data_IF_562716614258
#
_entry.id   IF_562716614258
#
_cell.length_a   1.000
_cell.length_b   1.000
_cell.length_c   1.000
_cell.angle_alpha   90.00
_cell.angle_beta   90.00
_cell.angle_gamma   90.00
#
_symmetry.space_group_name_H-M   'P 1'
#
loop_
_entity.id
_entity.type
_entity.pdbx_description
1 polymer ?
#
# COMPACT_ATOMS: atom_id res chain seq x y z
N UNK A 1 -42.60 49.24 -77.02
CA UNK A 1 -42.77 49.34 -75.33
C UNK A 1 -42.25 48.09 -75.35
N UNK A 2 -40.91 48.31 -74.48
CA UNK A 2 -40.36 47.31 -74.14
C UNK A 2 -39.90 47.31 -72.69
N UNK A 3 -40.43 46.53 -71.47
CA UNK A 3 -39.81 46.95 -69.82
C UNK A 3 -38.31 46.16 -69.58
N UNK A 4 -37.21 46.87 -69.23
CA UNK A 4 -36.19 46.50 -68.55
C UNK A 4 -36.56 45.86 -67.48
N UNK A 5 -36.00 44.45 -67.10
CA UNK A 5 -36.43 44.25 -65.48
C UNK A 5 -35.10 44.34 -64.77
N UNK A 6 -35.23 45.00 -63.53
CA UNK A 6 -34.37 45.19 -62.50
C UNK A 6 -33.70 43.85 -61.47
N UNK A 7 -33.01 43.39 -61.55
CA UNK A 7 -32.53 42.33 -60.35
C UNK A 7 -32.06 42.91 -59.44
N UNK A 8 -32.64 42.57 -58.54
CA UNK A 8 -32.28 43.00 -56.94
C UNK A 8 -31.27 42.57 -55.65
N UNK A 9 -29.83 42.56 -55.93
CA UNK A 9 -29.02 41.92 -54.74
C UNK A 9 -28.95 42.30 -53.48
N UNK A 10 -29.99 41.37 -52.44
CA UNK A 10 -30.24 41.30 -51.44
C UNK A 10 -28.71 41.30 -50.70
N UNK A 11 -27.61 41.80 -49.60
CA UNK A 11 -26.60 41.52 -48.62
C UNK A 11 -27.16 41.14 -47.61
N UNK A 12 -27.31 39.98 -47.67
CA UNK A 12 -27.42 39.20 -45.96
C UNK A 12 -26.08 39.16 -44.86
N UNK A 13 -26.32 40.03 -44.24
CA UNK A 13 -25.03 40.36 -43.34
C UNK A 13 -25.14 39.16 -42.03
N UNK A 14 -23.88 38.56 -42.19
CA UNK A 14 -23.78 37.43 -40.65
C UNK A 14 -22.98 37.91 -39.94
N UNK A 15 -23.77 38.21 -38.77
CA UNK A 15 -23.19 38.63 -37.43
C UNK A 15 -22.63 37.53 -36.84
N UNK A 16 -21.51 37.05 -36.68
CA UNK A 16 -20.57 36.51 -35.87
C UNK A 16 -20.42 37.10 -34.40
N UNK A 17 -20.92 36.47 -33.87
CA UNK A 17 -20.55 36.42 -32.36
C UNK A 17 -19.91 35.74 -31.72
N UNK A 18 -18.37 35.93 -31.67
CA UNK A 18 -17.29 35.78 -31.15
C UNK A 18 -17.35 35.46 -29.50
N UNK A 19 -18.02 34.04 -28.91
CA UNK A 19 -17.88 33.40 -28.11
C UNK A 19 -16.39 33.51 -27.06
N UNK A 20 -16.41 34.51 -26.61
CA UNK A 20 -14.87 34.75 -25.50
C UNK A 20 -15.29 33.61 -24.93
N UNK A 21 -13.92 32.63 -24.80
CA UNK A 21 -14.04 31.79 -23.72
C UNK A 21 -13.16 31.83 -22.47
N UNK A 22 -13.98 32.55 -21.64
CA UNK A 22 -13.14 32.75 -20.43
C UNK A 22 -12.32 31.78 -20.02
N UNK A 23 -10.68 31.46 -19.88
CA UNK A 23 -10.06 30.41 -19.18
C UNK A 23 -10.47 30.06 -18.10
N UNK A 24 -11.14 28.99 -17.99
CA UNK A 24 -10.97 28.65 -15.99
C UNK A 24 -9.94 28.15 -15.82
N UNK A 25 -10.09 29.02 -14.37
CA UNK A 25 -8.59 29.51 -13.51
C UNK A 25 -8.46 27.81 -12.88
N UNK A 26 -7.92 27.01 -12.65
CA UNK A 26 -7.85 25.74 -11.96
C UNK A 26 -8.14 26.25 -10.51
N UNK A 27 -9.18 25.96 -9.90
CA UNK A 27 -9.69 25.68 -8.95
C UNK A 27 -8.77 24.35 -8.03
N UNK A 28 -7.80 25.75 -6.93
CA UNK A 28 -6.34 25.32 -6.14
C UNK A 28 -7.66 23.67 -5.69
N UNK A 29 -7.04 22.59 -5.76
CA UNK A 29 -7.70 21.51 -4.79
C UNK A 29 -8.00 22.08 -3.32
N UNK A 30 -8.69 22.19 -2.66
CA UNK A 30 -8.74 22.28 -1.24
C UNK A 30 -7.98 21.18 -0.66
N UNK A 31 -6.85 21.53 0.26
CA UNK A 31 -6.02 20.64 0.43
C UNK A 31 -6.76 19.54 1.77
N UNK A 32 -6.49 18.67 1.70
CA UNK A 32 -6.76 17.83 2.59
C UNK A 32 -6.59 17.96 4.34
N UNK A 33 -8.19 17.98 4.65
CA UNK A 33 -7.91 18.26 6.07
C UNK A 33 -8.29 17.14 7.01
N UNK A 34 -8.18 16.00 7.06
CA UNK A 34 -8.09 14.94 7.68
C UNK A 34 -7.45 13.83 6.57
N UNK A 35 -6.25 12.94 6.85
CA UNK A 35 -5.64 12.09 6.41
C UNK A 35 -5.27 10.56 6.94
N UNK A 36 -5.86 9.53 6.28
CA UNK A 36 -5.90 8.72 7.42
C UNK A 36 -6.94 8.50 8.47
N UNK A 37 -7.63 9.08 8.53
CA UNK A 37 -8.88 9.31 9.83
C UNK A 37 -8.27 10.30 10.36
N UNK A 38 -6.76 11.12 10.64
CA UNK A 38 -6.53 11.95 11.68
C UNK A 38 -6.26 13.52 10.77
N UNK A 39 -6.50 14.37 11.10
CA UNK A 39 -6.31 15.44 11.10
C UNK A 39 -4.80 16.52 11.14
N UNK A 40 -4.27 15.27 11.95
CA UNK A 40 -2.77 16.10 12.47
C UNK A 40 -1.44 14.93 11.79
N UNK A 41 -2.46 13.94 10.46
CA UNK A 41 -1.47 12.81 10.28
C UNK A 41 -1.23 14.07 8.76
N UNK A 42 -1.91 15.12 8.41
CA UNK A 42 -1.53 15.75 6.96
C UNK A 42 -0.75 16.27 7.24
N UNK A 43 0.14 16.96 8.10
CA UNK A 43 1.33 17.56 7.88
C UNK A 43 2.18 16.60 8.48
N UNK A 44 1.95 15.25 8.27
CA UNK A 44 3.11 14.06 9.30
C UNK A 44 3.77 13.43 7.67
N UNK A 45 5.03 13.44 7.65
CA UNK A 45 5.72 12.55 6.92
C UNK A 45 4.98 11.19 6.42
N UNK A 46 5.21 10.60 5.33
CA UNK A 46 4.82 9.39 5.27
C UNK A 46 5.77 8.42 5.97
N UNK A 47 7.03 8.81 6.30
CA UNK A 47 7.87 7.80 6.52
C UNK A 47 8.14 8.01 8.00
N UNK A 48 7.17 9.03 8.74
CA UNK A 48 7.44 9.21 9.93
C UNK A 48 5.80 8.22 10.58
N UNK A 49 5.01 7.66 10.03
CA UNK A 49 4.11 7.31 10.74
C UNK A 49 4.12 5.69 10.69
N UNK A 50 3.83 5.11 11.53
CA UNK A 50 3.50 3.86 12.06
C UNK A 50 2.03 3.30 11.58
N UNK A 51 1.80 2.59 10.62
CA UNK A 51 0.40 1.97 9.81
C UNK A 51 0.35 0.20 10.58
N UNK A 52 -0.70 0.35 10.88
CA UNK A 52 -1.53 -1.43 10.89
C UNK A 52 -1.40 -1.86 9.35
N UNK A 53 -0.40 -2.75 9.24
CA UNK A 53 -0.57 -3.58 8.22
C UNK A 53 -1.34 -5.13 8.73
N UNK A 54 -1.54 -5.92 7.23
CA UNK A 54 -2.23 -6.90 7.11
C UNK A 54 -1.42 -7.93 6.61
N UNK A 55 -0.72 -8.85 7.26
CA UNK A 55 -0.14 -9.83 6.39
C UNK A 55 -1.19 -10.48 5.66
N UNK A 56 -0.85 -11.30 4.82
CA UNK A 56 -0.84 -11.82 3.40
C UNK A 56 -2.51 -11.58 3.11
N UNK A 57 -2.24 -10.19 3.78
CA UNK A 57 -4.56 -9.72 3.13
C UNK A 57 -5.20 -10.67 2.42
N UNK A 58 -4.63 -11.42 0.88
CA UNK A 58 -5.58 -11.80 0.15
C UNK A 58 -6.11 -13.46 0.66
N UNK A 59 -5.30 -13.67 1.46
CA UNK A 59 -5.84 -15.08 2.24
C UNK A 59 -6.41 -15.04 3.51
N UNK A 60 -8.01 -14.65 3.20
CA UNK A 60 -8.91 -14.42 4.08
C UNK A 60 -9.59 -15.48 3.92
N UNK A 61 -10.38 -16.45 5.21
CA UNK A 61 -11.78 -16.93 4.90
C UNK A 61 -12.56 -17.22 6.37
N UNK A 62 -13.64 -16.94 6.10
CA UNK A 62 -14.53 -17.15 7.13
C UNK A 62 -14.55 -18.28 7.40
N UNK A 63 -14.37 -19.86 6.98
CA UNK A 63 -14.01 -21.08 7.43
C UNK A 63 -12.79 -20.96 8.78
N UNK A 64 -12.98 -21.34 10.09
CA UNK A 64 -12.39 -21.43 10.80
C UNK A 64 -11.33 -22.66 10.78
N UNK A 65 -12.23 -23.70 10.12
CA UNK A 65 -10.92 -25.05 9.21
C UNK A 65 -9.68 -24.57 8.28
N UNK A 66 -9.99 -23.14 7.16
CA UNK A 66 -9.37 -23.45 6.18
C UNK A 66 -7.61 -22.71 7.06
N UNK A 67 -6.66 -23.69 7.23
CA UNK A 67 -5.92 -24.05 8.41
C UNK A 67 -4.58 -22.52 7.49
N UNK A 68 -4.42 -22.66 6.06
CA UNK A 68 -3.86 -21.58 4.92
C UNK A 68 -4.56 -20.11 5.20
N UNK A 69 -5.29 -19.53 5.91
CA UNK A 69 -5.96 -17.96 6.04
C UNK A 69 -5.11 -17.33 6.82
N UNK A 70 -4.75 -16.35 6.75
CA UNK A 70 -4.21 -15.20 7.55
C UNK A 70 -4.80 -14.38 8.09
N UNK A 71 -6.22 -14.07 7.36
CA UNK A 71 -7.37 -13.39 7.83
C UNK A 71 -8.70 -14.10 8.12
N UNK A 72 -9.34 -13.28 8.91
CA UNK A 72 -11.14 -14.30 8.96
C UNK A 72 -12.05 -13.14 8.44
N UNK A 73 -11.82 -12.20 7.82
CA UNK A 73 -12.43 -10.73 7.34
C UNK A 73 -11.16 -10.43 5.54
N UNK A 74 -12.34 -10.10 4.89
CA UNK A 74 -11.68 -9.34 3.83
C UNK A 74 -10.81 -8.21 3.90
N UNK A 75 -9.82 -7.82 2.98
CA UNK A 75 -9.29 -6.99 3.19
C UNK A 75 -9.87 -5.70 3.15
N UNK A 76 -10.92 -5.27 2.18
CA UNK A 76 -11.61 -4.20 2.20
C UNK A 76 -12.16 -3.56 3.69
N UNK A 77 -12.63 -5.14 4.08
CA UNK A 77 -13.27 -4.61 5.48
C UNK A 77 -11.94 -4.16 6.53
N UNK A 78 -10.43 -4.59 6.49
CA UNK A 78 -9.92 -4.60 7.54
C UNK A 78 -9.33 -2.65 6.84
N UNK A 79 -9.48 -2.57 6.32
CA UNK A 79 -8.99 -0.73 5.19
C UNK A 79 -9.83 -0.32 5.65
N UNK A 80 -11.41 -0.09 6.17
CA UNK A 80 -12.50 0.10 6.50
C UNK A 80 -11.98 0.11 8.37
N UNK A 81 -11.46 -0.96 8.83
CA UNK A 81 -11.25 -0.63 9.85
C UNK A 81 -9.68 0.12 10.46
N UNK A 82 -9.57 0.81 9.46
CA UNK A 82 -7.94 1.30 9.90
C UNK A 82 -6.62 0.73 9.03
N UNK A 83 -6.79 -0.37 8.40
CA UNK A 83 -5.31 -0.79 7.78
C UNK A 83 -5.14 -0.19 6.67
N UNK A 84 -3.60 0.28 7.30
CA UNK A 84 -3.55 1.29 5.74
C UNK A 84 -1.93 0.57 4.65
N UNK A 85 -1.55 -0.65 5.09
CA UNK A 85 -0.74 -1.50 4.33
C UNK A 85 -1.03 -2.66 4.47
N UNK A 86 -1.53 -3.41 3.24
CA UNK A 86 -2.02 -4.84 2.62
C UNK A 86 -0.30 -5.76 2.16
N UNK A 87 -0.42 -6.25 2.84
CA UNK A 87 0.87 -7.33 2.24
C UNK A 87 0.12 -8.58 1.70
N UNK A 88 0.77 -9.32 0.62
CA UNK A 88 0.90 -10.66 0.06
C UNK A 88 1.65 -10.89 -1.15
N UNK A 89 1.47 -12.52 -0.86
CA UNK A 89 2.51 -13.59 -1.54
C UNK A 89 2.17 -13.72 -2.87
N UNK A 90 2.70 -13.37 -4.35
CA UNK A 90 2.43 -13.33 -5.59
C UNK A 90 2.60 -15.26 -6.52
N UNK A 91 2.39 -15.28 -7.01
CA UNK A 91 2.91 -16.79 -7.63
C UNK A 91 2.36 -16.47 -9.26
N UNK A 92 2.94 -17.00 -10.39
CA UNK A 92 2.17 -17.23 -11.54
C UNK A 92 1.36 -18.41 -11.58
N UNK A 93 0.09 -18.72 -12.17
CA UNK A 93 -0.58 -19.32 -11.94
C UNK A 93 -1.60 -19.40 -13.29
N UNK A 94 -1.49 -20.50 -14.05
CA UNK A 94 -2.37 -20.58 -15.68
C UNK A 94 -2.11 -19.62 -16.44
N UNK A 95 -0.95 -19.01 -16.54
CA UNK A 95 -0.39 -17.99 -17.00
C UNK A 95 -0.74 -15.67 -16.94
N UNK A 96 -1.47 -15.86 -15.48
CA UNK A 96 -1.99 -15.09 -15.13
C UNK A 96 -0.92 -14.87 -13.44
N UNK A 97 -0.99 -13.54 -13.10
CA UNK A 97 -0.14 -13.81 -11.73
C UNK A 97 -1.33 -13.81 -10.50
N UNK A 98 -1.20 -14.72 -9.97
CA UNK A 98 -2.33 -14.56 -8.79
C UNK A 98 -1.62 -14.29 -7.49
N UNK A 99 -2.52 -14.17 -6.42
CA UNK A 99 -2.12 -14.01 -4.92
C UNK A 99 -2.23 -15.37 -4.29
N UNK A 100 -1.50 -16.15 -3.90
CA UNK A 100 -1.02 -17.58 -3.13
C UNK A 100 -0.48 -17.56 -2.63
N UNK A 101 -0.82 -18.22 -1.16
CA UNK A 101 -0.47 -19.20 0.07
C UNK A 101 0.60 -19.79 -0.34
N UNK A 102 1.95 -19.77 -0.60
CA UNK A 102 3.15 -20.66 -0.41
C UNK A 102 2.73 -21.28 -2.77
N UNK A 103 1.20 -22.01 -2.67
CA UNK A 103 1.13 -22.52 -4.50
C UNK A 103 -0.38 -22.26 -3.89
N UNK A 104 -0.60 -21.47 -5.24
CA UNK A 104 -2.48 -21.60 -5.37
C UNK A 104 -3.11 -22.95 -5.01
N UNK A 105 -2.51 -24.34 -5.38
CA UNK A 105 -3.01 -25.39 -4.46
C UNK A 105 -3.64 -25.13 -3.28
N UNK A 106 -2.59 -24.80 -2.59
CA UNK A 106 -2.37 -24.90 -0.79
C UNK A 106 -3.59 -23.32 -0.42
N UNK A 107 -3.44 -22.24 -0.93
CA UNK A 107 -4.83 -21.19 -0.81
C UNK A 107 -4.54 -20.15 -2.41
N UNK A 108 -5.71 -19.80 -3.11
CA UNK A 108 -5.71 -18.95 -3.77
C UNK A 108 -6.61 -18.11 -3.43
N UNK A 109 -6.11 -16.96 -3.08
CA UNK A 109 -6.61 -15.56 -2.91
C UNK A 109 -6.89 -14.83 -4.27
N UNK A 110 -6.87 -15.47 -5.20
CA UNK A 110 -7.43 -15.03 -6.75
C UNK A 110 -6.11 -13.28 -7.53
N UNK A 111 -6.69 -13.26 -8.43
CA UNK A 111 -5.32 -12.45 -9.52
C UNK A 111 -5.42 -11.56 -8.80
N UNK A 112 -4.21 -11.26 -8.65
CA UNK A 112 -3.70 -9.57 -8.56
C UNK A 112 -4.32 -8.33 -9.46
N UNK A 113 -4.45 -8.66 -10.54
CA UNK A 113 -5.46 -7.83 -11.14
C UNK A 113 -6.88 -7.13 -10.31
N UNK A 114 -7.73 -8.08 -10.18
CA UNK A 114 -8.76 -8.57 -9.17
C UNK A 114 -8.84 -7.41 -7.64
N UNK A 115 -8.05 -8.33 -7.00
CA UNK A 115 -7.47 -7.71 -5.82
C UNK A 115 -7.29 -6.07 -6.24
N UNK A 116 -6.08 -5.39 -7.18
CA UNK A 116 -6.12 -4.43 -7.45
C UNK A 116 -7.17 -3.49 -7.11
N UNK A 117 -8.31 -3.81 -8.30
CA UNK A 117 -9.26 -3.73 -8.92
C UNK A 117 -10.21 -2.88 -7.86
N UNK A 118 -10.39 -3.78 -6.97
CA UNK A 118 -11.28 -4.04 -5.22
C UNK A 118 -10.68 -2.56 -4.55
N UNK A 119 -8.99 -2.59 -4.53
CA UNK A 119 -8.82 -1.49 -3.75
C UNK A 119 -8.82 -0.46 -4.43
N UNK A 120 -9.18 -0.44 -5.48
CA UNK A 120 -8.57 0.86 -6.51
C UNK A 120 -10.56 1.65 -6.90
N UNK A 121 -11.47 0.54 -6.33
CA UNK A 121 -12.54 0.62 -6.04
C UNK A 121 -13.00 1.37 -4.68
N UNK A 122 -12.57 0.94 -3.87
CA UNK A 122 -12.09 1.07 -2.33
C UNK A 122 -11.82 2.90 -1.85
N UNK A 123 -10.36 2.93 -2.57
CA UNK A 123 -9.32 4.44 -2.99
C UNK A 123 -10.39 5.47 -3.54
N UNK A 124 -11.54 4.81 -4.56
CA UNK A 124 -12.38 6.28 -5.42
C UNK A 124 -13.57 6.47 -3.72
N UNK A 125 -13.89 5.31 -3.25
CA UNK A 125 -15.04 5.54 -2.55
C UNK A 125 -14.07 6.64 -0.80
N UNK A 126 -12.83 6.17 -1.03
CA UNK A 126 -12.04 7.22 0.13
C UNK A 126 -11.04 8.17 -0.09
N UNK A 127 -10.96 9.26 -0.56
CA UNK A 127 -10.37 10.16 -1.65
C UNK A 127 -9.75 10.65 -0.32
N UNK A 128 -9.62 10.45 0.99
CA UNK A 128 -8.10 11.40 2.00
C UNK A 128 -8.10 9.92 2.63
N UNK A 129 -7.76 8.98 1.96
CA UNK A 129 -6.83 7.47 2.23
C UNK A 129 -5.50 7.78 1.45
N UNK A 130 -4.82 7.07 1.94
CA UNK A 130 -2.95 7.09 1.25
C UNK A 130 -2.67 5.46 1.70
N UNK A 131 -2.63 4.25 1.07
CA UNK A 131 -2.69 2.96 1.88
C UNK A 131 -0.98 2.66 1.01
N UNK A 132 -0.38 1.76 1.42
CA UNK A 132 0.47 0.84 1.37
C UNK A 132 0.66 -0.49 0.74
N UNK A 133 1.50 -0.90 -0.56
CA UNK A 133 1.16 -2.26 -0.73
C UNK A 133 2.59 -3.23 -0.26
N UNK A 134 2.67 -3.71 0.33
CA UNK A 134 3.78 -4.81 0.18
C UNK A 134 3.92 -6.38 -0.44
N UNK A 135 4.17 -6.38 -1.72
CA UNK A 135 4.15 -7.62 -2.35
C UNK A 135 5.05 -8.70 -2.40
N UNK A 136 5.44 -9.64 -2.18
CA UNK A 136 6.34 -10.83 -2.39
C UNK A 136 6.52 -11.33 -3.90
N UNK A 137 7.39 -11.28 -4.11
CA UNK A 137 7.55 -11.70 -6.10
C UNK A 137 8.60 -13.12 -5.52
N UNK A 138 8.39 -13.96 -5.33
CA UNK A 138 8.89 -15.24 -4.91
C UNK A 138 9.69 -16.14 -6.22
N UNK A 139 8.52 -16.37 -7.20
CA UNK A 139 8.83 -16.50 -8.31
C UNK A 139 9.65 -15.77 -9.18
N UNK A 140 9.79 -14.55 -9.09
CA UNK A 140 10.91 -13.49 -9.80
C UNK A 140 10.33 -13.09 -11.15
N UNK A 141 8.31 -12.80 -11.05
CA UNK A 141 8.16 -12.60 -12.09
C UNK A 141 8.40 -11.37 -12.73
N UNK A 142 8.38 -11.28 -13.83
CA UNK A 142 8.97 -9.99 -14.19
C UNK A 142 8.20 -8.25 -14.29
N UNK A 143 8.64 -7.40 -13.08
CA UNK A 143 8.19 -6.19 -12.85
C UNK A 143 8.09 -5.31 -14.14
N UNK A 144 8.73 -5.48 -15.24
CA UNK A 144 8.31 -4.68 -16.93
C UNK A 144 7.14 -5.10 -17.34
N UNK A 145 7.61 -6.88 -17.18
CA UNK A 145 6.16 -7.37 -18.40
C UNK A 145 4.71 -8.12 -17.50
N UNK A 146 4.86 -8.30 -16.28
CA UNK A 146 3.98 -8.59 -15.74
C UNK A 146 3.44 -8.39 -14.64
N UNK A 147 4.03 -7.40 -13.82
CA UNK A 147 3.67 -6.50 -12.92
C UNK A 147 3.41 -5.35 -13.03
N UNK A 148 3.92 -4.36 -14.06
CA UNK A 148 3.31 -3.22 -14.06
C UNK A 148 2.11 -3.30 -14.67
N UNK A 149 1.94 -4.09 -16.10
CA UNK A 149 0.36 -4.36 -17.07
C UNK A 149 -0.61 -4.39 -15.84
N UNK A 150 -0.48 -5.18 -14.99
CA UNK A 150 -1.45 -5.16 -14.21
C UNK A 150 -1.64 -4.01 -13.23
N UNK A 151 -0.54 -3.38 -12.66
CA UNK A 151 -0.73 -2.14 -12.04
C UNK A 151 -1.94 -1.17 -13.05
N UNK A 152 -0.99 -0.54 -14.16
CA UNK A 152 -1.94 0.14 -15.03
C UNK A 152 -3.58 -0.22 -15.27
N UNK A 153 -3.54 -1.69 -15.51
CA UNK A 153 -4.90 -2.27 -16.18
C UNK A 153 -5.98 -2.03 -14.82
N UNK A 154 -5.33 -2.18 -13.67
CA UNK A 154 -6.33 -1.69 -12.60
C UNK A 154 -6.56 -0.69 -12.05
N UNK A 155 -5.93 0.56 -12.76
CA UNK A 155 -6.06 1.81 -12.62
C UNK A 155 -5.02 2.32 -11.48
N UNK A 156 -4.44 0.91 -10.35
CA UNK A 156 -3.43 1.37 -9.36
C UNK A 156 -2.13 2.37 -9.93
N UNK A 157 -1.63 2.06 -11.06
CA UNK A 157 -0.61 3.34 -11.58
C UNK A 157 -0.77 4.65 -11.47
N UNK A 158 -2.18 5.20 -12.22
CA UNK A 158 -2.26 6.45 -11.95
C UNK A 158 -2.58 7.11 -10.91
N UNK A 159 -2.50 6.64 -9.38
CA UNK A 159 -2.29 6.88 -8.30
C UNK A 159 -1.15 6.37 -7.56
N UNK A 160 -0.18 5.59 -8.30
CA UNK A 160 0.92 5.67 -7.65
C UNK A 160 1.91 6.36 -7.09
N UNK A 161 2.68 6.95 -5.97
CA UNK A 161 3.65 7.80 -5.61
C UNK A 161 5.01 7.51 -6.59
N UNK A 162 5.81 8.37 -7.51
CA UNK A 162 7.02 7.78 -7.82
C UNK A 162 7.73 8.88 -6.77
N UNK A 163 8.79 8.32 -6.41
CA UNK A 163 9.35 8.95 -5.42
C UNK A 163 10.74 10.08 -6.59
N UNK A 164 11.28 10.75 -6.10
CA UNK A 164 12.60 11.80 -6.81
C UNK A 164 13.38 10.90 -7.49
N UNK A 165 13.59 9.79 -6.32
CA UNK A 165 14.72 8.98 -6.41
C UNK A 165 13.94 7.87 -6.05
N UNK A 166 14.79 6.34 -6.56
CA UNK A 166 14.44 4.58 -6.28
C UNK A 166 14.70 4.73 -4.86
N UNK A 167 15.92 5.29 -4.02
CA UNK A 167 15.60 4.63 -2.72
C UNK A 167 15.16 5.94 -1.70
N UNK A 168 14.34 6.47 -1.50
CA UNK A 168 14.02 7.59 -0.48
C UNK A 168 14.17 7.16 0.58
N UNK A 169 15.21 7.74 1.64
CA UNK A 169 15.45 7.81 2.70
C UNK A 169 13.76 7.74 3.96
N UNK A 170 14.11 7.46 4.53
CA UNK A 170 12.99 7.62 5.99
C UNK A 170 13.13 8.66 5.78
N UNK A 171 13.48 9.94 6.19
CA UNK A 171 13.51 11.31 6.53
C UNK A 171 12.77 12.20 5.38
N UNK A 172 12.90 11.59 4.01
CA UNK A 172 12.72 12.57 2.65
C UNK A 172 11.31 11.79 2.08
N UNK A 173 9.99 11.45 2.58
CA UNK A 173 9.19 11.13 1.97
C UNK A 173 8.23 12.46 2.48
N UNK A 174 7.18 12.43 1.14
CA UNK A 174 6.43 13.88 1.62
C UNK A 174 5.33 13.75 2.72
N UNK A 175 4.28 14.51 3.29
CA UNK A 175 3.60 14.36 4.33
C UNK A 175 2.23 13.69 2.88
N UNK A 176 1.34 13.07 4.39
CA UNK A 176 -0.06 12.32 3.47
C UNK A 176 -0.85 13.13 3.25
N UNK A 177 -1.05 14.63 3.56
CA UNK A 177 -1.44 15.62 2.84
C UNK A 177 -1.05 15.78 1.42
N UNK A 178 0.28 16.62 1.05
CA UNK A 178 0.97 16.08 -0.43
C UNK A 178 0.70 14.99 -1.54
N UNK A 179 0.87 13.90 -0.72
CA UNK A 179 0.41 12.53 -1.77
C UNK A 179 -1.13 12.79 -2.14
N UNK A 180 -2.37 12.78 -1.23
CA UNK A 180 -3.72 13.07 -1.31
C UNK A 180 -4.22 14.55 -2.55
N UNK A 181 -3.60 15.68 -2.02
CA UNK A 181 -2.87 16.88 -2.91
C UNK A 181 -2.89 16.80 -4.60
N UNK A 182 -1.55 15.55 -4.06
CA UNK A 182 -1.35 15.24 -5.42
C UNK A 182 -1.74 14.43 -6.57
N UNK A 183 -3.02 13.75 -5.88
CA UNK A 183 -3.94 12.73 -6.19
C UNK A 183 -2.78 10.91 -5.99
N UNK A 184 -1.44 11.22 -5.36
CA UNK A 184 -0.68 9.80 -5.81
C UNK A 184 -0.65 9.43 -4.27
N UNK A 185 -1.81 8.30 -4.22
CA UNK A 185 -2.09 7.81 -2.60
C UNK A 185 -1.98 6.41 -2.64
N UNK A 186 -0.84 5.70 -3.50
CA UNK A 186 -0.80 4.57 -3.41
C UNK A 186 0.56 4.53 -3.20
N UNK A 187 1.53 3.98 -2.21
CA UNK A 187 2.80 3.25 -2.33
C UNK A 187 2.91 2.15 -2.01
N UNK A 188 3.89 1.38 -3.32
CA UNK A 188 3.80 -0.01 -3.23
C UNK A 188 5.45 -0.52 -3.12
N UNK A 189 5.89 -1.45 -2.31
CA UNK A 189 7.09 -2.16 -2.52
C UNK A 189 6.79 -3.66 -2.94
N UNK A 190 7.84 -4.34 -3.51
CA UNK A 190 8.11 -5.32 -3.62
C UNK A 190 9.43 -5.73 -3.54
N UNK A 191 9.32 -6.93 -2.56
CA UNK A 191 10.40 -7.45 -1.97
C UNK A 191 11.90 -8.20 -2.97
N UNK A 192 11.68 -8.28 -4.39
CA UNK A 192 12.36 -8.78 -5.28
C UNK A 192 12.03 -8.09 -7.01
N UNK A 193 13.41 -7.71 -7.86
CA UNK A 193 13.04 -7.68 -9.29
C UNK A 193 12.85 -5.82 -9.21
N UNK A 194 12.64 -5.28 -8.00
CA UNK A 194 11.71 -3.82 -8.89
C UNK A 194 13.36 -3.23 -8.34
N UNK A 195 14.14 -3.64 -8.00
CA UNK A 195 15.26 -2.95 -7.83
C UNK A 195 16.27 -2.74 -9.84
N UNK A 196 15.33 -2.85 -10.59
CA UNK A 196 16.20 -3.00 -11.44
C UNK A 196 16.64 -4.30 -12.17
N UNK A 197 17.25 -5.11 -11.17
CA UNK A 197 17.81 -6.51 -11.43
C UNK A 197 17.24 -7.32 -12.44
N UNK A 198 15.55 -7.28 -12.57
CA UNK A 198 14.69 -8.10 -13.99
C UNK A 198 14.77 -7.38 -15.09
N UNK A 199 15.18 -6.18 -15.19
CA UNK A 199 15.43 -5.64 -16.28
C UNK A 199 15.55 -3.71 -16.55
N UNK A 200 14.38 -3.42 -16.67
CA UNK A 200 13.94 -1.98 -16.37
C UNK A 200 13.22 -1.74 -14.75
N UNK A 201 13.63 -0.82 -14.39
CA UNK A 201 12.77 -0.12 -13.07
C UNK A 201 11.58 0.26 -13.30
N UNK A 202 10.65 0.05 -12.99
CA UNK A 202 9.22 0.83 -12.98
C UNK A 202 9.31 1.51 -11.38
N UNK A 203 9.23 2.98 -12.00
CA UNK A 203 9.13 4.05 -11.40
C UNK A 203 8.80 3.97 -10.22
N UNK A 204 7.08 3.57 -10.57
CA UNK A 204 5.94 3.27 -8.92
C UNK A 204 6.12 2.25 -8.29
N UNK A 205 6.99 1.01 -8.80
CA UNK A 205 6.87 -0.25 -8.09
C UNK A 205 8.46 -0.10 -7.07
N UNK A 206 8.56 -0.26 -5.95
CA UNK A 206 9.52 0.54 -5.46
C UNK A 206 10.43 -1.10 -4.74
N UNK A 207 11.83 -1.05 -4.50
CA UNK A 207 12.44 -1.81 -3.81
C UNK A 207 12.36 -1.97 -2.31
N UNK A 208 11.56 -2.72 -2.04
CA UNK A 208 11.74 -2.97 -0.50
C UNK A 208 12.99 -3.14 -0.10
N UNK A 209 13.53 -4.01 0.10
CA UNK A 209 15.49 -4.00 0.81
C UNK A 209 15.87 -3.23 0.63
N UNK A 210 15.68 -2.16 -0.04
CA UNK A 210 16.72 -0.72 -0.36
C UNK A 210 16.00 0.40 0.37
N UNK A 211 15.03 0.20 1.13
CA UNK A 211 14.15 1.21 1.75
C UNK A 211 13.47 0.41 2.61
N UNK A 212 13.31 -0.32 3.22
CA UNK A 212 12.85 -1.05 3.81
C UNK A 212 13.55 -2.39 4.71
N UNK A 213 13.81 -2.55 6.02
CA UNK A 213 13.99 -3.36 6.28
C UNK A 213 13.04 -3.97 7.93
N UNK A 214 13.38 -5.62 7.74
CA UNK A 214 12.83 -6.25 8.56
C UNK A 214 13.04 -7.41 9.69
N UNK A 215 12.74 -7.60 10.59
CA UNK A 215 13.07 -9.08 11.44
C UNK A 215 12.81 -10.13 10.81
N UNK A 216 13.34 -11.11 11.11
CA UNK A 216 12.76 -12.71 11.04
C UNK A 216 10.71 -12.43 11.22
N UNK A 217 10.27 -13.26 10.32
CA UNK A 217 9.13 -13.77 10.28
C UNK A 217 8.73 -15.31 10.56
N UNK A 218 7.53 -16.10 10.61
CA UNK A 218 7.42 -17.59 11.28
C UNK A 218 8.01 -17.52 12.63
N UNK A 219 7.48 -16.51 12.98
CA UNK A 219 7.72 -16.28 14.91
C UNK A 219 7.30 -17.31 15.53
N UNK A 220 7.65 -18.21 16.85
CA UNK A 220 6.98 -19.29 17.48
C UNK A 220 7.07 -18.88 18.64
N UNK A 221 7.74 -17.25 19.12
CA UNK A 221 7.90 -16.84 20.00
C UNK A 221 7.09 -15.42 20.40
N UNK A 222 6.15 -15.42 21.36
CA UNK A 222 5.30 -14.47 21.39
C UNK A 222 5.84 -13.20 21.86
N UNK A 223 7.18 -12.93 22.29
CA UNK A 223 8.10 -12.27 22.89
C UNK A 223 8.53 -11.07 21.20
N UNK A 224 8.27 -12.01 20.25
CA UNK A 224 9.06 -11.28 19.71
C UNK A 224 10.88 -10.80 19.48
N UNK A 225 11.82 -11.48 19.54
CA UNK A 225 13.08 -10.86 19.73
C UNK A 225 13.71 -10.34 18.85
N UNK A 226 13.44 -8.88 18.76
CA UNK A 226 13.70 -8.28 17.29
C UNK A 226 15.72 -8.19 17.48
N UNK A 227 16.01 -8.70 15.65
CA UNK A 227 16.54 -8.66 14.94
C UNK A 227 16.80 -8.20 13.66
N UNK A 228 17.60 -7.20 13.62
CA UNK A 228 17.39 -7.31 11.92
C UNK A 228 17.76 -8.38 10.72
N UNK A 229 16.86 -8.98 9.95
CA UNK A 229 17.19 -10.11 8.88
C UNK A 229 17.50 -9.99 7.71
N UNK A 230 16.14 -9.20 7.04
CA UNK A 230 16.68 -8.93 5.48
C UNK A 230 16.68 -7.17 5.33
N UNK A 231 17.58 -6.44 4.25
CA UNK A 231 17.76 -5.52 4.45
C UNK A 231 18.82 -5.49 3.33
N UNK A 232 18.74 -4.38 2.23
CA UNK A 232 20.27 -4.15 1.67
C UNK A 232 20.21 -2.34 1.91
N UNK A 233 21.88 -2.51 2.69
CA UNK A 233 22.20 -1.35 3.21
C UNK A 233 23.60 -0.87 1.69
N UNK A 234 23.83 -1.19 0.68
CA UNK A 234 24.33 -1.31 -0.70
C UNK A 234 24.19 0.45 -0.76
N UNK A 235 22.57 0.93 -1.06
CA UNK A 235 22.58 2.14 -0.98
C UNK A 235 22.48 3.10 0.14
N UNK A 236 21.98 2.72 1.07
CA UNK A 236 21.51 3.67 2.30
C UNK A 236 21.91 3.18 4.11
N UNK A 237 22.27 3.77 4.99
CA UNK A 237 22.51 3.13 6.12
C UNK A 237 21.25 2.50 6.74
N UNK A 238 21.56 1.87 7.17
CA UNK A 238 19.92 0.95 8.20
C UNK A 238 19.56 1.91 8.91
N UNK A 239 19.72 2.88 9.32
CA UNK A 239 19.42 4.42 10.13
C UNK A 239 18.37 5.21 9.28
N UNK A 240 18.39 4.65 7.64
CA UNK A 240 17.81 5.51 7.01
C UNK A 240 16.84 5.00 6.35
N UNK A 241 16.82 3.35 6.51
CA UNK A 241 15.27 2.74 5.89
C UNK A 241 14.13 2.61 6.86
N UNK A 242 13.13 2.51 6.64
CA UNK A 242 12.01 2.61 7.43
C UNK A 242 12.05 1.13 7.71
N UNK A 243 10.97 0.30 8.41
CA UNK A 243 10.81 -0.62 9.00
C UNK A 243 9.75 -1.33 9.22
N UNK A 244 9.53 -1.98 9.12
CA UNK A 244 8.43 -3.28 9.49
C UNK A 244 8.27 -4.32 10.64
N UNK A 245 7.71 -4.36 11.32
CA UNK A 245 7.75 -5.52 12.50
C UNK A 245 6.72 -7.07 11.45
N UNK A 246 7.33 -8.11 11.56
CA UNK A 246 6.25 -9.14 11.40
C UNK A 246 5.59 -9.66 12.61
N UNK A 247 4.64 -9.07 13.44
CA UNK A 247 4.07 -8.94 14.30
C UNK A 247 3.13 -9.95 14.38
N UNK A 248 2.87 -10.99 13.78
CA UNK A 248 2.16 -12.66 13.24
C UNK A 248 2.72 -13.39 14.40
N UNK A 249 1.75 -14.63 15.12
CA UNK A 249 2.24 -15.34 15.64
C UNK A 249 2.04 -16.57 14.94
N UNK A 250 3.30 -17.33 15.43
CA UNK A 250 2.74 -18.80 14.41
C UNK A 250 3.09 -19.99 15.18
N UNK A 251 2.04 -21.16 15.43
CA UNK A 251 1.95 -22.39 15.96
C UNK A 251 2.45 -23.42 15.04
N UNK A 252 3.35 -24.34 15.58
CA UNK A 252 4.17 -25.36 14.93
C UNK A 252 3.22 -26.63 15.06
N UNK A 253 2.47 -27.13 13.80
CA UNK A 253 1.84 -28.38 13.70
C UNK A 253 2.94 -29.41 13.26
N UNK A 254 3.25 -29.98 13.64
CA UNK A 254 4.01 -31.49 12.60
C UNK A 254 5.06 -30.86 11.78
N UNK A 255 6.11 -30.00 12.29
CA UNK A 255 6.84 -28.86 11.64
C UNK A 255 6.47 -27.78 10.23
N UNK A 256 5.12 -27.85 10.42
CA UNK A 256 4.50 -26.90 9.36
C UNK A 256 4.15 -25.81 10.47
N UNK A 257 4.66 -24.66 9.98
CA UNK A 257 4.11 -23.01 10.80
C UNK A 257 2.92 -22.85 10.05
N UNK A 258 1.61 -22.53 11.30
CA UNK A 258 0.60 -21.64 11.21
C UNK A 258 0.48 -20.57 11.55
N UNK A 259 -0.10 -19.48 11.45
CA UNK A 259 -0.84 -18.21 12.33
C UNK A 259 -1.39 -19.12 12.84
N UNK A 260 -1.09 -18.17 14.40
CA UNK A 260 -1.77 -19.07 15.88
C UNK A 260 -3.43 -17.90 15.96
N UNK A 261 -4.58 -18.23 15.27
CA UNK A 261 -5.65 -17.48 15.19
C UNK A 261 -6.21 -17.56 17.19
N UNK A 262 -5.90 -18.53 18.30
CA UNK A 262 -6.20 -18.50 19.14
C UNK A 262 -5.60 -17.37 20.07
N UNK A 263 -4.19 -17.57 19.87
CA UNK A 263 -3.83 -16.17 20.39
C UNK A 263 -3.29 -14.96 19.80
N UNK A 264 -4.35 -14.75 18.08
CA UNK A 264 -3.96 -13.24 18.04
C UNK A 264 -5.15 -12.35 18.44
N UNK A 265 -6.21 -12.21 19.13
CA UNK A 265 -6.52 -11.33 20.19
C UNK A 265 -5.19 -10.65 21.15
N UNK A 266 -4.69 -11.99 22.11
CA UNK A 266 -3.35 -11.19 22.77
C UNK A 266 -2.16 -10.70 21.93
N UNK A 267 -2.00 -11.24 20.62
CA UNK A 267 -0.21 -11.03 20.15
C UNK A 267 -1.15 -10.14 19.68
N UNK A 268 -1.86 -9.49 19.26
CA UNK A 268 -2.29 -7.75 18.30
C UNK A 268 -3.01 -7.29 19.74
N UNK A 269 -2.72 -7.15 20.88
CA UNK A 269 -3.14 -6.29 21.76
C UNK A 269 -2.12 -5.61 21.73
N UNK A 270 -2.22 -4.31 22.89
CA UNK A 270 -1.47 -3.01 22.52
C UNK A 270 -0.35 -2.91 23.33
N UNK A 271 -0.18 -3.99 24.51
CA UNK A 271 1.37 -4.27 25.35
C UNK A 271 2.20 -5.29 24.89
N UNK A 272 1.45 -6.10 23.95
CA UNK A 272 2.66 -6.97 22.51
C UNK A 272 2.82 -6.36 21.47
N UNK A 273 2.23 -5.65 20.63
CA UNK A 273 3.04 -5.03 20.05
C UNK A 273 3.48 -3.37 20.02
N UNK A 274 3.38 -3.03 21.55
CA UNK A 274 4.38 -1.65 21.96
C UNK A 274 5.87 -3.01 22.69
N UNK A 275 5.53 -3.75 22.85
CA UNK A 275 6.93 -4.71 23.69
C UNK A 275 7.73 -5.15 22.43
N UNK A 276 7.09 -5.41 21.40
CA UNK A 276 8.16 -5.86 20.30
C UNK A 276 8.46 -4.41 19.46
N UNK A 277 7.77 -2.98 19.24
CA UNK A 277 7.93 -2.15 18.67
C UNK A 277 9.27 -1.33 19.39
N UNK A 278 9.01 -1.49 20.95
CA UNK A 278 10.21 -1.15 22.04
C UNK A 278 11.54 -1.58 21.66
N UNK A 279 11.34 -3.44 21.63
CA UNK A 279 12.46 -3.99 21.59
C UNK A 279 13.66 -3.89 19.97
N UNK A 280 12.79 -3.23 18.64
CA UNK A 280 12.94 -2.97 17.60
C UNK A 280 13.81 -1.59 17.62
N UNK A 281 13.21 -0.39 18.77
CA UNK A 281 14.25 0.76 18.26
C UNK A 281 15.23 1.00 18.57
N UNK A 282 16.06 0.04 19.56
CA UNK A 282 17.99 0.23 19.37
C UNK A 282 18.37 0.00 17.82
N UNK A 283 17.62 -0.65 16.98
CA UNK A 283 18.04 -1.02 15.66
C UNK A 283 17.12 0.24 14.48
N UNK A 284 17.25 0.60 15.03
CA UNK A 284 16.54 1.62 14.10
C UNK A 284 17.21 3.27 13.97
N UNK A 285 17.98 3.46 14.87
CA UNK A 285 18.42 4.74 15.02
C UNK A 285 18.52 5.45 16.63
N UNK A 286 17.67 4.23 17.53
CA UNK A 286 17.76 4.69 18.37
C UNK A 286 16.65 5.41 18.90
N UNK A 287 15.78 5.99 18.41
CA UNK A 287 14.58 7.03 18.31
C UNK A 287 13.43 6.73 17.66
N UNK A 288 13.38 5.53 16.78
CA UNK A 288 12.29 5.54 16.00
C UNK A 288 11.65 4.31 16.41
N UNK A 289 10.26 4.34 16.22
CA UNK A 289 9.21 3.50 16.60
C UNK A 289 9.09 2.94 14.77
N UNK A 290 8.75 1.63 14.53
CA UNK A 290 7.67 1.01 13.05
C UNK A 290 7.22 1.79 12.08
N UNK A 291 7.71 2.38 10.88
CA UNK A 291 6.80 2.35 10.05
C UNK A 291 5.26 1.43 9.95
N UNK A 292 5.77 0.11 10.03
CA UNK A 292 4.79 -0.76 10.18
C UNK A 292 4.46 -1.93 10.98
N UNK A 293 3.39 -2.03 11.25
CA UNK A 293 3.14 -3.64 12.11
C UNK A 293 2.51 -4.58 11.73
N UNK A 294 2.54 -5.73 11.01
CA UNK A 294 2.37 -6.52 9.67
C UNK A 294 1.80 -7.75 11.19
N UNK A 295 0.30 -7.79 11.14
CA UNK A 295 -0.02 -8.55 11.79
C UNK A 295 -1.44 -9.68 11.39
N UNK A 296 -1.03 -10.94 11.80
CA UNK A 296 -2.71 -12.41 11.79
C UNK A 296 -3.85 -11.53 11.95
N UNK A 297 -5.15 -12.09 11.72
CA UNK A 297 -6.29 -12.03 12.06
C UNK A 297 -6.54 -10.66 12.30
N UNK A 298 -5.94 -9.53 11.31
CA UNK A 298 -5.74 -8.28 12.05
C UNK A 298 -6.80 -7.37 12.61
N UNK A 299 -8.18 -8.20 12.37
CA UNK A 299 -9.25 -7.23 13.20
C UNK A 299 -9.43 -8.06 14.64
N UNK A 300 -8.70 -8.84 14.68
CA UNK A 300 -8.40 -9.00 16.61
C UNK A 300 -7.72 -8.66 17.11
N UNK A 301 -7.82 -8.51 18.60
CA UNK A 301 -6.87 -7.23 19.59
C UNK A 301 -7.26 -6.01 19.25
N UNK A 302 -6.01 -5.21 19.46
CA UNK A 302 -6.06 -4.13 19.92
C UNK A 302 -5.09 -3.31 18.86
N UNK A 303 -4.97 -4.00 17.69
CA UNK A 303 -3.91 -3.34 16.53
C UNK A 303 -3.96 -1.99 15.95
N UNK A 304 -5.40 -1.39 15.84
CA UNK A 304 -5.30 -0.11 15.70
C UNK A 304 -4.95 0.61 16.74
N UNK A 305 -5.54 0.65 18.00
CA UNK A 305 -4.77 1.58 18.78
C UNK A 305 -3.81 0.89 19.32
N UNK A 306 -3.17 0.32 19.20
CA UNK A 306 -1.20 0.28 19.38
C UNK A 306 -0.72 1.30 18.23
N UNK A 307 -1.14 1.08 17.37
CA UNK A 307 -0.20 2.00 16.03
C UNK A 307 -0.54 3.22 16.37
N UNK A 308 -2.68 4.16 16.84
CA UNK A 308 -2.49 5.23 16.89
C UNK A 308 -1.44 5.71 18.23
N UNK A 309 -1.67 4.63 19.13
CA UNK A 309 -0.71 5.58 20.61
C UNK A 309 0.59 5.75 20.03
N UNK A 310 1.60 5.05 19.16
CA UNK A 310 2.94 5.14 18.89
C UNK A 310 2.76 6.21 18.22
N UNK A 311 1.56 6.97 17.13
CA UNK A 311 1.11 7.68 16.38
C UNK A 311 1.36 8.93 17.19
N UNK A 312 1.30 8.95 18.45
CA UNK A 312 0.50 10.04 19.71
C UNK A 312 -0.73 10.67 19.35
N UNK A 313 -1.54 9.56 18.90
CA UNK A 313 -2.95 10.61 18.76
C UNK A 313 -3.75 9.49 19.51
N UNK A 314 -5.24 9.92 19.65
CA UNK A 314 -6.19 9.68 20.83
C UNK A 314 -7.63 9.48 20.07
#
# INVERSE_FOLDING_TARGET
>A
MFSKALVAFGLAASASAAALSVPEVPRAKASATVCNGYAELCDRSYGNITFLGAHDSPFFSSDPFALARDQEVSFTTLLDQGVRMLQGQAHSENGAIHFCHTSCALFDGGTVLAYLQSVMTWLNNNPNEVITFLFTNPDGLSIPDVWAPVFEQSGIAAVSYVPPTPNTKQSDWPTLGELIDAGTRVITFIDAGADGSDGAPVDYLLPEFTQIWEPPFDSTNSSFPCSVNRIDTSVMSKADHMYLLNHFLDIDIFSILVSDPEQASTTNGVASITADAEGCVPLSGGNRLPNFVLTDFTNLGEGLQAVTKMNGLS
#
